data_IF_530419792618
#
_entry.id   IF_530419792618
#
_cell.length_a   1.000
_cell.length_b   1.000
_cell.length_c   1.000
_cell.angle_alpha   90.00
_cell.angle_beta   90.00
_cell.angle_gamma   90.00
#
_symmetry.space_group_name_H-M   'P 1'
#
loop_
_entity.id
_entity.type
_entity.pdbx_description
1 polymer ?
#
# COMPACT_ATOMS: atom_id res chain seq x y z
N UNK A 1 12.66 14.69 -8.32
CA UNK A 1 11.07 14.74 -8.54
C UNK A 1 10.40 13.38 -8.85
N UNK A 2 9.30 13.10 -8.13
CA UNK A 2 8.85 11.65 -8.41
C UNK A 2 7.57 12.03 -9.15
N UNK A 3 6.60 11.07 -10.26
CA UNK A 3 5.30 11.00 -10.43
C UNK A 3 4.27 10.01 -9.52
N UNK A 4 3.34 9.68 -8.75
CA UNK A 4 2.75 9.03 -8.89
C UNK A 4 1.60 8.50 -10.06
N UNK A 5 1.91 7.84 -10.14
CA UNK A 5 1.53 6.43 -11.81
C UNK A 5 -0.13 6.72 -11.40
N UNK A 6 -1.29 6.75 -10.33
CA UNK A 6 -2.36 6.69 -9.95
C UNK A 6 -2.93 7.51 -10.55
N UNK A 7 -2.52 8.45 -9.39
CA UNK A 7 -3.25 10.32 -9.36
C UNK A 7 -2.12 11.22 -10.28
N UNK A 8 -1.04 10.79 -10.82
CA UNK A 8 0.09 12.29 -11.63
C UNK A 8 0.51 13.07 -10.75
N UNK A 9 -0.08 13.10 -9.61
CA UNK A 9 0.63 13.82 -8.42
C UNK A 9 2.14 13.93 -8.25
N UNK A 10 2.85 15.13 -8.54
CA UNK A 10 4.52 15.36 -8.27
C UNK A 10 4.83 15.20 -6.93
N UNK A 11 6.19 14.79 -6.86
CA UNK A 11 6.56 14.97 -5.00
C UNK A 11 8.10 15.43 -5.28
N UNK A 12 8.76 16.63 -4.24
CA UNK A 12 9.81 16.70 -4.47
C UNK A 12 10.21 15.34 -3.39
N UNK A 13 11.36 14.25 -3.72
CA UNK A 13 11.78 13.26 -2.42
C UNK A 13 13.72 13.75 -3.30
N UNK A 14 14.15 13.31 -1.76
CA UNK A 14 15.78 13.32 -1.63
C UNK A 14 15.95 12.16 -2.47
N UNK A 15 16.98 12.22 -3.51
CA UNK A 15 17.50 11.11 -4.25
C UNK A 15 17.99 9.42 -3.84
N UNK A 16 18.36 9.77 -2.62
CA UNK A 16 18.87 8.79 -1.96
C UNK A 16 17.84 7.89 -1.19
N UNK A 17 16.43 8.19 -1.20
CA UNK A 17 15.20 7.51 -0.64
C UNK A 17 14.70 6.81 -2.36
N UNK A 18 15.10 7.01 -3.62
CA UNK A 18 14.57 6.27 -4.26
C UNK A 18 15.67 5.06 -4.85
N UNK A 19 15.25 3.95 -4.26
CA UNK A 19 15.87 2.65 -4.91
C UNK A 19 14.86 2.02 -5.81
N UNK A 20 15.59 0.99 -6.90
CA UNK A 20 14.78 -0.05 -7.75
C UNK A 20 13.83 -1.15 -6.57
N UNK A 21 12.62 -1.41 -6.88
CA UNK A 21 12.17 -2.15 -6.32
C UNK A 21 12.57 -3.53 -5.83
N UNK A 22 13.66 -4.18 -7.13
CA UNK A 22 14.07 -5.50 -6.81
C UNK A 22 15.36 -5.11 -7.00
N UNK A 23 16.41 -4.05 -6.26
CA UNK A 23 17.39 -3.43 -5.93
C UNK A 23 17.97 -4.40 -4.94
N UNK A 24 18.67 -4.96 -4.66
CA UNK A 24 19.64 -5.97 -3.90
C UNK A 24 20.18 -5.13 -2.44
N UNK A 25 20.31 -3.78 -2.73
CA UNK A 25 20.26 -3.04 -1.01
C UNK A 25 18.59 -2.45 -1.16
N UNK A 26 18.46 -2.69 -1.36
CA UNK A 26 16.73 -2.28 -0.70
C UNK A 26 16.51 -2.97 0.39
N UNK A 27 17.30 -3.03 0.94
CA UNK A 27 16.49 -3.63 2.59
C UNK A 27 14.82 -3.37 3.05
N UNK A 28 14.24 -4.05 2.41
CA UNK A 28 12.75 -3.66 3.65
C UNK A 28 13.17 -3.78 4.93
N UNK A 29 13.29 -2.92 5.35
CA UNK A 29 14.07 -2.11 6.34
C UNK A 29 12.47 -2.54 7.47
N UNK A 30 11.92 -2.65 8.78
CA UNK A 30 10.81 -1.75 9.63
C UNK A 30 10.31 -0.30 9.40
N UNK A 31 10.95 0.38 9.07
CA UNK A 31 10.99 2.04 8.33
C UNK A 31 10.32 1.56 7.42
N UNK A 32 10.41 0.57 5.68
CA UNK A 32 10.31 0.82 5.10
C UNK A 32 8.24 0.16 5.29
N UNK A 33 8.29 -0.71 5.80
CA UNK A 33 6.80 -1.63 6.06
C UNK A 33 5.96 -0.43 7.16
N UNK A 34 6.30 0.36 7.96
CA UNK A 34 6.08 1.40 8.95
C UNK A 34 5.46 2.40 7.74
N UNK A 35 6.18 3.18 6.83
CA UNK A 35 5.97 3.93 6.05
C UNK A 35 4.94 3.34 4.91
N UNK A 36 5.02 1.90 4.60
CA UNK A 36 3.87 1.55 3.56
C UNK A 36 2.49 1.40 4.33
N UNK A 37 2.68 1.36 5.84
CA UNK A 37 1.70 0.85 6.37
C UNK A 37 0.90 2.24 6.86
N UNK A 38 1.73 3.42 7.18
CA UNK A 38 1.29 4.85 7.29
C UNK A 38 0.69 5.38 5.99
N UNK A 39 1.39 4.89 5.11
CA UNK A 39 0.76 5.32 3.96
C UNK A 39 -0.40 4.76 3.52
N UNK A 40 -1.34 4.39 4.21
CA UNK A 40 -2.76 3.86 4.67
C UNK A 40 -3.14 4.13 3.09
N UNK A 41 -3.62 3.02 2.32
CA UNK A 41 -4.18 3.01 1.42
C UNK A 41 -5.51 3.19 1.64
N UNK A 42 -6.47 4.55 1.08
CA UNK A 42 -7.42 5.05 1.60
C UNK A 42 -8.35 4.41 0.69
N UNK A 43 -8.74 3.21 0.57
CA UNK A 43 -9.70 2.53 -0.32
C UNK A 43 -10.97 2.77 0.17
N UNK A 44 -11.43 4.08 -0.70
CA UNK A 44 -12.73 4.19 -0.75
C UNK A 44 -13.65 3.42 -1.96
N UNK A 45 -14.43 2.86 -0.49
CA UNK A 45 -15.32 1.78 -0.87
C UNK A 45 -16.72 2.59 -1.12
N UNK A 46 -17.59 2.29 -2.02
CA UNK A 46 -18.72 2.97 -2.22
C UNK A 46 -19.71 2.21 -1.41
N UNK A 47 -19.59 1.01 -1.33
CA UNK A 47 -20.31 0.77 -0.28
C UNK A 47 -19.79 -0.80 0.22
N UNK A 48 -20.61 -2.03 1.06
CA UNK A 48 -20.27 -3.18 1.58
C UNK A 48 -21.59 -4.07 0.43
N UNK A 49 -21.11 -5.30 -0.28
CA UNK A 49 -22.03 -6.35 -1.03
C UNK A 49 -22.45 -7.21 0.09
N UNK A 50 -21.54 -7.95 0.80
CA UNK A 50 -21.57 -8.94 1.74
C UNK A 50 -20.32 -9.00 2.23
N UNK A 51 -20.60 -10.24 3.36
CA UNK A 51 -19.83 -10.61 4.41
C UNK A 51 -19.64 -12.13 4.38
N UNK A 52 -18.45 -12.53 4.79
CA UNK A 52 -18.15 -14.36 4.87
C UNK A 52 -17.20 -14.40 5.81
N UNK A 53 -17.25 -15.36 6.74
CA UNK A 53 -15.78 -16.19 7.94
C UNK A 53 -15.19 -16.51 6.66
N UNK A 54 -14.30 -16.61 6.85
CA UNK A 54 -13.27 -17.56 6.32
C UNK A 54 -12.87 -18.15 7.24
N UNK A 55 -12.69 -19.62 7.52
CA UNK A 55 -12.59 -20.38 8.35
C UNK A 55 -10.81 -20.88 8.44
N UNK A 56 -10.54 -21.01 6.99
CA UNK A 56 -9.07 -21.11 6.59
C UNK A 56 -8.08 -20.48 7.43
N UNK A 57 -8.61 -18.75 7.06
CA UNK A 57 -7.70 -17.54 7.57
C UNK A 57 -8.44 -17.19 8.71
N UNK A 58 -9.41 -17.72 9.66
CA UNK A 58 -9.97 -17.40 10.68
C UNK A 58 -10.21 -16.19 10.68
N UNK A 59 -10.70 -15.36 9.78
CA UNK A 59 -10.90 -14.27 9.92
C UNK A 59 -12.36 -13.93 8.82
N UNK A 60 -12.86 -12.55 9.36
CA UNK A 60 -14.33 -12.05 8.11
C UNK A 60 -13.68 -11.44 6.98
N UNK A 61 -14.38 -11.50 6.12
CA UNK A 61 -13.59 -11.08 4.54
C UNK A 61 -15.04 -10.05 4.65
N UNK A 62 -14.79 -8.81 3.86
CA UNK A 62 -16.45 -8.17 3.44
C UNK A 62 -15.98 -8.14 1.89
N UNK A 63 -17.13 -7.88 1.16
CA UNK A 63 -16.94 -7.94 -0.26
C UNK A 63 -17.48 -6.38 -0.86
N UNK A 64 -16.99 -5.83 -1.08
CA UNK A 64 -16.91 -4.54 -1.76
C UNK A 64 -17.64 -3.87 -3.14
N UNK A 65 -17.86 -2.78 -3.13
CA UNK A 65 -19.25 -2.32 -4.44
C UNK A 65 -17.55 -1.18 -5.42
#
# INVERSE_FOLDING_TARGET
MIRHLLTGSTYEVHGSRLRFYADSSLDVTEEILEFVSSQGMLLGVDGFSDHRYNADASRWELLVK
#
